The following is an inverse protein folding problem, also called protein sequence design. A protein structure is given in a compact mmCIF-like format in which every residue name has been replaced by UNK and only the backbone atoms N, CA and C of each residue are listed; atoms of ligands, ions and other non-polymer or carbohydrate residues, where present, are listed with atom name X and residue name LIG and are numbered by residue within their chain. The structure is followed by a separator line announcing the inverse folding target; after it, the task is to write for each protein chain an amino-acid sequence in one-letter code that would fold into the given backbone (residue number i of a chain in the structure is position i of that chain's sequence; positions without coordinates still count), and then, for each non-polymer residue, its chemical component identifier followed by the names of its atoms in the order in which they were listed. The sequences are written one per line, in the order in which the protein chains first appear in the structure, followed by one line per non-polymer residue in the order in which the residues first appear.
data_IF_357434193735
#
_entry.id   IF_357434193735
#
_cell.length_a   1.000
_cell.length_b   1.000
_cell.length_c   1.000
_cell.angle_alpha   90.00
_cell.angle_beta   90.00
_cell.angle_gamma   90.00
#
_symmetry.space_group_name_H-M   'P 1'
#
loop_
_entity.id
_entity.type
_entity.pdbx_description
1 polymer ?
#
# COMPACT_ATOMS: atom_id res chain seq x y z
N UNK A 1 5.20 -0.87 33.70
CA UNK A 1 5.23 -0.68 32.33
C UNK A 1 5.69 -2.35 31.75
N UNK A 2 3.79 -2.92 31.44
CA UNK A 2 3.53 -4.22 31.24
C UNK A 2 2.87 -4.00 30.01
N UNK A 3 2.03 -3.17 29.56
CA UNK A 3 0.66 -3.06 28.93
C UNK A 3 1.03 -3.35 27.45
N UNK A 4 2.02 -2.76 27.01
CA UNK A 4 2.86 -2.89 25.59
C UNK A 4 3.17 -3.56 24.82
N UNK A 5 2.99 -5.06 25.79
CA UNK A 5 3.44 -6.31 24.94
C UNK A 5 1.80 -6.86 24.88
N UNK A 6 1.04 -6.46 25.56
CA UNK A 6 -0.66 -7.44 25.03
C UNK A 6 -1.01 -6.68 23.93
N UNK A 7 -1.27 -5.36 23.52
CA UNK A 7 -1.53 -4.77 22.53
C UNK A 7 -1.01 -4.76 21.12
N UNK A 8 0.58 -5.07 21.21
CA UNK A 8 1.03 -5.14 20.06
C UNK A 8 0.42 -7.18 19.73
N UNK A 9 0.66 -7.81 20.51
CA UNK A 9 0.25 -9.44 20.07
C UNK A 9 -1.22 -9.21 20.02
N UNK A 10 -1.83 -8.79 20.31
CA UNK A 10 -3.34 -8.32 19.93
C UNK A 10 -3.34 -8.04 18.66
N UNK A 11 -2.75 -6.96 18.20
CA UNK A 11 -2.56 -6.37 17.11
C UNK A 11 -2.26 -7.59 15.86
N UNK A 12 -1.13 -8.37 16.03
CA UNK A 12 -1.08 -9.06 15.25
C UNK A 12 -1.89 -10.18 15.11
N UNK A 13 -2.92 -10.33 15.71
CA UNK A 13 -3.56 -11.46 15.73
C UNK A 13 -4.80 -11.13 14.62
N UNK A 14 -4.68 -9.91 14.25
CA UNK A 14 -6.12 -8.91 13.61
C UNK A 14 -4.88 -8.81 12.18
N UNK A 15 -4.17 -8.47 12.29
CA UNK A 15 -3.40 -7.99 10.66
C UNK A 15 -2.77 -9.00 10.25
N UNK A 16 -2.12 -9.77 11.18
CA UNK A 16 -1.23 -11.61 10.72
C UNK A 16 0.05 -10.72 10.37
N UNK A 17 1.12 -11.94 10.47
CA UNK A 17 2.58 -10.79 10.19
C UNK A 17 2.55 -10.50 9.20
N UNK A 18 2.71 -10.51 7.56
CA UNK A 18 2.97 -9.92 6.18
C UNK A 18 2.92 -8.69 6.56
N UNK A 19 1.39 -8.61 6.76
CA UNK A 19 0.34 -7.02 6.81
C UNK A 19 1.28 -5.96 8.25
N UNK A 20 1.12 -6.91 9.18
CA UNK A 20 1.76 -5.53 10.53
C UNK A 20 3.67 -5.52 10.29
N UNK A 21 4.30 -6.68 10.15
CA UNK A 21 5.72 -6.16 9.52
C UNK A 21 5.41 -5.22 8.76
N UNK A 22 5.26 -4.82 7.31
CA UNK A 22 5.10 -3.50 6.18
C UNK A 22 4.65 -2.40 6.97
N UNK A 23 3.22 -2.53 7.97
CA UNK A 23 2.71 -1.26 8.87
C UNK A 23 4.00 -0.87 9.28
N UNK A 24 4.95 -1.21 10.26
CA UNK A 24 5.40 -1.46 11.35
C UNK A 24 6.65 -0.64 10.44
N UNK A 25 7.52 -1.45 9.21
CA UNK A 25 8.78 -0.86 8.19
C UNK A 25 7.93 -1.12 6.78
N UNK A 26 7.51 0.27 6.54
CA UNK A 26 7.07 0.50 4.95
C UNK A 26 8.70 0.60 4.41
N UNK A 27 8.89 -0.20 3.46
CA UNK A 27 10.37 -0.06 2.20
C UNK A 27 10.16 1.34 1.63
N UNK A 28 8.84 1.96 1.39
CA UNK A 28 9.06 2.37 0.39
C UNK A 28 7.79 3.79 0.13
N UNK A 29 7.69 4.12 1.47
CA UNK A 29 6.93 5.21 2.34
C UNK A 29 7.76 6.39 2.11
N UNK A 30 6.90 7.85 1.68
CA UNK A 30 7.44 9.34 1.79
C UNK A 30 6.76 9.29 0.38
N UNK A 31 6.90 10.98 -0.23
CA UNK A 31 7.01 11.53 -1.84
C UNK A 31 8.63 10.57 -2.23
N UNK A 32 8.45 10.78 -3.72
CA UNK A 32 9.25 10.71 -4.44
C UNK A 32 10.65 12.08 -3.86
N UNK A 33 11.85 11.61 -4.65
CA UNK A 33 12.89 12.65 -4.61
C UNK A 33 12.68 13.54 -5.47
N UNK A 34 12.94 15.15 -5.14
CA UNK A 34 12.61 15.99 -5.50
C UNK A 34 13.34 16.31 -6.81
N UNK A 35 12.56 16.74 -7.89
CA UNK A 35 13.60 16.44 -9.64
C UNK A 35 13.53 15.14 -10.27
N UNK A 36 12.63 14.20 -9.35
CA UNK A 36 12.65 12.68 -9.98
C UNK A 36 11.09 12.81 -10.93
N UNK A 37 11.14 12.41 -11.96
CA UNK A 37 10.16 12.19 -13.27
C UNK A 37 9.31 10.79 -12.53
N UNK A 38 8.30 11.60 -11.59
CA UNK A 38 6.63 10.82 -11.80
C UNK A 38 5.53 11.32 -11.97
N UNK A 39 4.88 9.99 -12.19
CA UNK A 39 2.95 10.52 -12.08
C UNK A 39 2.74 10.15 -10.62
N UNK A 40 1.56 10.50 -10.19
CA UNK A 40 1.04 10.29 -9.08
C UNK A 40 -0.67 9.65 -9.05
N UNK A 41 -0.74 8.61 -8.98
CA UNK A 41 -2.03 7.84 -8.96
C UNK A 41 -2.56 8.41 -7.37
N UNK A 42 -3.84 8.98 -7.42
CA UNK A 42 -4.55 8.95 -6.12
C UNK A 42 -5.45 8.31 -5.39
N UNK A 43 -6.13 7.37 -5.28
CA UNK A 43 -7.25 7.25 -4.50
C UNK A 43 -8.24 7.44 -3.13
N UNK A 44 -9.29 7.57 -2.86
CA UNK A 44 -9.70 7.69 -1.40
C UNK A 44 -10.97 6.53 -1.48
N UNK A 45 -10.89 5.91 -0.19
CA UNK A 45 -11.72 4.91 0.51
C UNK A 45 -12.82 5.48 0.88
N UNK A 46 -14.18 5.19 0.55
CA UNK A 46 -15.50 5.46 0.94
C UNK A 46 -15.39 5.22 2.51
N UNK A 47 -15.38 3.72 2.43
CA UNK A 47 -15.75 3.37 3.42
C UNK A 47 -15.14 3.22 4.72
N UNK A 48 -13.94 3.68 4.55
CA UNK A 48 -12.65 3.97 6.08
C UNK A 48 -12.28 5.54 5.91
N UNK A 49 -12.44 6.42 5.54
CA UNK A 49 -11.93 7.59 4.83
C UNK A 49 -10.06 7.23 4.73
N UNK A 50 -9.65 6.32 4.23
CA UNK A 50 -8.82 6.03 3.80
C UNK A 50 -7.80 6.60 2.48
N UNK A 51 -6.81 6.80 2.41
CA UNK A 51 -6.40 7.80 1.39
C UNK A 51 -5.05 7.38 0.78
N UNK A 52 -4.83 7.15 -0.56
CA UNK A 52 -3.71 6.45 -1.08
C UNK A 52 -3.23 7.86 -2.12
N UNK A 53 -1.55 7.75 -1.80
CA UNK A 53 -1.08 8.56 -3.13
C UNK A 53 0.16 7.79 -3.63
N UNK A 54 0.04 7.23 -4.72
CA UNK A 54 1.14 6.19 -5.10
C UNK A 54 2.15 6.88 -6.56
N UNK A 55 2.95 7.16 -6.17
CA UNK A 55 4.11 7.94 -7.01
C UNK A 55 4.73 6.41 -8.30
N UNK A 56 5.11 6.78 -8.90
CA UNK A 56 5.62 5.19 -10.77
C UNK A 56 6.45 6.83 -11.58
N UNK A 57 7.91 6.23 -10.81
CA UNK A 57 8.84 6.56 -12.34
C UNK A 57 9.35 5.19 -13.25
N UNK A 58 9.73 5.80 -14.60
CA UNK A 58 10.11 5.11 -15.34
C UNK A 58 11.40 4.59 -15.18
N UNK A 59 12.35 6.09 -14.94
CA UNK A 59 13.45 5.57 -15.33
C UNK A 59 14.17 6.89 -13.77
N UNK A 60 14.71 5.93 -12.94
CA UNK A 60 15.12 4.64 -12.99
C UNK A 60 13.20 4.16 -12.34
N UNK A 61 13.21 2.92 -12.34
CA UNK A 61 11.81 1.85 -12.22
C UNK A 61 11.97 1.84 -10.48
N UNK A 62 10.92 2.75 -9.99
CA UNK A 62 10.78 3.34 -9.05
C UNK A 62 9.35 3.50 -8.34
N UNK A 63 8.81 3.31 -7.26
CA UNK A 63 7.89 3.81 -6.68
C UNK A 63 7.85 3.85 -5.15
N UNK A 64 7.21 4.99 -4.43
CA UNK A 64 6.57 5.53 -3.36
C UNK A 64 5.36 5.71 -3.74
N UNK A 65 4.81 6.00 -1.79
CA UNK A 65 3.48 6.17 -1.48
C UNK A 65 3.29 7.06 -0.41
N UNK A 66 2.53 7.39 0.13
CA UNK A 66 1.68 8.10 1.39
C UNK A 66 0.79 7.21 1.06
N UNK A 67 0.09 6.72 2.27
CA UNK A 67 -1.61 6.39 2.73
C UNK A 67 -1.75 6.66 4.40
N UNK A 68 -2.74 6.92 4.62
CA UNK A 68 -3.60 6.64 5.51
C UNK A 68 -4.82 6.16 5.58
N UNK A 69 -4.71 5.76 6.58
CA UNK A 69 -5.95 4.48 6.92
C UNK A 69 -5.14 3.25 8.07
N UNK A 70 -5.80 2.15 7.62
CA UNK A 70 -5.90 0.96 8.32
C UNK A 70 -4.33 0.20 7.91
N UNK A 71 -3.99 -0.49 8.77
CA UNK A 71 -2.26 -1.29 8.73
C UNK A 71 -2.33 -1.95 7.26
N UNK A 72 -3.99 -2.61 6.93
CA UNK A 72 -4.06 -3.27 5.97
C UNK A 72 -3.42 -2.10 4.39
N UNK A 73 -4.56 -1.15 4.87
CA UNK A 73 -3.93 -0.07 3.36
C UNK A 73 -2.62 0.31 3.15
N UNK A 74 -2.02 0.71 4.19
CA UNK A 74 -0.30 1.02 4.53
C UNK A 74 0.56 -0.14 3.93
N UNK A 75 0.21 -1.37 4.24
CA UNK A 75 1.10 -2.93 3.96
C UNK A 75 0.89 -2.85 2.32
N UNK A 76 -0.63 -2.65 1.84
CA UNK A 76 -0.79 -2.37 0.60
C UNK A 76 -0.21 -1.74 -0.23
N UNK A 77 0.05 -0.21 0.11
CA UNK A 77 0.54 0.43 -0.47
C UNK A 77 2.04 0.07 -1.13
N UNK A 78 2.54 -0.56 -0.15
CA UNK A 78 3.74 -0.66 0.20
C UNK A 78 4.28 -1.66 -0.63
N UNK A 79 3.09 -2.78 -0.58
CA UNK A 79 3.08 -4.19 -1.75
C UNK A 79 3.29 -3.59 -3.39
N UNK A 80 2.57 -2.64 -3.39
CA UNK A 80 1.74 -1.87 -4.55
C UNK A 80 3.24 -0.96 -5.24
N UNK A 81 4.01 -0.01 -4.50
CA UNK A 81 5.40 0.16 -4.66
C UNK A 81 6.63 -0.63 -4.71
N UNK A 82 6.53 -2.06 -3.94
CA UNK A 82 7.40 -3.07 -4.51
C UNK A 82 7.05 -4.00 -5.74
N UNK A 83 5.62 -4.26 -6.23
CA UNK A 83 5.40 -4.36 -7.53
C UNK A 83 5.76 -3.53 -8.70
N UNK A 84 5.73 -2.11 -8.61
CA UNK A 84 6.00 -1.56 -9.44
C UNK A 84 7.90 -1.91 -9.58
N UNK A 85 8.03 -1.68 -8.79
CA UNK A 85 9.67 -2.05 -9.00
C UNK A 85 10.32 -3.32 -9.63
N UNK A 86 9.70 -4.64 -8.97
CA UNK A 86 9.79 -5.48 -9.65
C UNK A 86 9.17 -5.77 -10.55
N UNK A 87 8.67 -5.14 -11.90
CA UNK A 87 8.50 -5.25 -13.22
C UNK A 87 6.63 -5.39 -13.23
N UNK A 88 5.71 -5.56 -12.06
CA UNK A 88 4.34 -5.70 -12.50
C UNK A 88 3.56 -4.53 -13.39
N UNK A 89 2.97 -4.79 -13.83
CA UNK A 89 1.74 -3.73 -15.08
C UNK A 89 0.68 -4.51 -14.45
N UNK A 90 0.15 -5.47 -13.58
CA UNK A 90 -1.03 -5.39 -13.24
C UNK A 90 -0.90 -5.54 -11.69
N UNK A 91 -1.98 -5.12 -11.42
CA UNK A 91 -2.53 -5.62 -9.46
C UNK A 91 -3.64 -5.25 -8.71
N UNK A 92 -4.12 -6.19 -8.87
CA UNK A 92 -5.75 -6.22 -7.89
C UNK A 92 -5.77 -6.15 -6.93
N UNK A 93 -6.57 -6.01 -6.43
CA UNK A 93 -7.03 -6.20 -4.59
C UNK A 93 -7.34 -7.27 -4.10
N UNK A 94 -7.52 -8.38 -5.33
CA UNK A 94 -7.55 -10.01 -4.89
C UNK A 94 -5.72 -10.14 -4.88
N UNK A 95 -5.26 -9.62 -5.61
CA UNK A 95 -3.65 -9.98 -5.75
C UNK A 95 -2.89 -9.32 -4.19
N UNK A 96 -3.23 -7.99 -4.19
CA UNK A 96 -2.70 -7.85 -3.05
C UNK A 96 -3.17 -8.56 -1.86
N UNK A 97 -4.64 -8.90 -1.39
CA UNK A 97 -5.35 -9.30 0.17
C UNK A 97 -4.64 -10.63 -0.26
N UNK A 98 -4.18 -11.78 -1.18
CA UNK A 98 -3.79 -12.73 -1.08
C UNK A 98 -1.96 -12.55 -0.62
N UNK A 99 -1.74 -11.72 -1.19
CA UNK A 99 -0.04 -11.24 -0.80
C UNK A 99 -0.07 -11.06 0.76
N UNK A 100 -0.65 -10.49 1.23
CA UNK A 100 -1.02 -10.06 2.79
C UNK A 100 -1.93 -11.10 3.66
N UNK A 101 -2.00 -12.08 3.18
CA UNK A 101 -2.77 -13.44 3.89
C UNK A 101 -4.55 -12.61 4.55
N UNK A 102 -4.86 -11.51 3.74
CA UNK A 102 -6.23 -10.64 4.38
C UNK A 102 -7.12 -11.54 4.04
N UNK A 103 -8.07 -11.14 5.20
CA UNK A 103 -9.28 -11.26 5.43
C UNK A 103 -10.41 -10.92 3.99
N UNK A 104 -11.55 -11.43 3.72
CA UNK A 104 -12.45 -10.52 3.05
C UNK A 104 -13.18 -9.77 3.13
N UNK A 105 -12.97 -9.19 4.60
CA UNK A 105 -13.81 -8.17 5.04
C UNK A 105 -13.06 -6.86 4.94
N UNK A 106 -11.96 -7.06 4.73
CA UNK A 106 -11.05 -5.24 4.38
C UNK A 106 -10.34 -5.16 2.87
N UNK A 107 -11.26 -6.05 2.09
CA UNK A 107 -10.65 -5.51 0.67
C UNK A 107 -11.11 -4.63 0.31
N UNK A 108 -11.83 -3.39 0.70
CA UNK A 108 -12.36 -1.80 0.35
C UNK A 108 -10.68 -0.98 0.39
N UNK A 109 -10.06 -1.68 1.70
CA UNK A 109 -8.66 -1.12 1.65
C UNK A 109 -7.54 -1.74 0.23
N UNK A 110 -8.16 -2.66 -0.04
CA UNK A 110 -7.53 -3.08 -1.25
C UNK A 110 -7.86 -2.62 -2.96
N UNK A 111 -8.89 -2.23 -2.62
CA UNK A 111 -9.95 -1.44 -4.30
C UNK A 111 -9.22 -0.27 -4.40
N UNK A 112 -9.18 0.85 -3.01
CA UNK A 112 -8.19 1.79 -2.79
C UNK A 112 -6.98 1.66 -3.42
N UNK A 113 -5.88 0.86 -3.36
CA UNK A 113 -4.31 0.81 -3.35
C UNK A 113 -4.18 0.37 -4.69
N UNK A 114 -5.40 -0.45 -5.65
CA UNK A 114 -5.43 -1.10 -6.93
C UNK A 114 -6.48 0.44 -7.79
N UNK A 115 -7.53 1.23 -7.10
CA UNK A 115 -7.59 2.46 -8.14
C UNK A 115 -6.45 3.14 -8.11
N UNK A 116 -5.55 3.56 -7.40
CA UNK A 116 -4.24 4.87 -7.11
C UNK A 116 -3.33 3.94 -8.18
N UNK A 117 -3.20 2.91 -7.62
CA UNK A 117 -2.35 2.39 -8.95
C UNK A 117 -2.87 1.97 -10.65
N UNK A 118 -4.00 1.76 -10.75
CA UNK A 118 -4.40 1.88 -11.96
C UNK A 118 -4.47 3.41 -12.90
N UNK A 119 -4.89 4.89 -11.44
CA UNK A 119 -4.63 5.95 -12.27
C UNK A 119 -3.23 6.56 -12.24
N UNK A 120 -2.50 5.97 -11.80
CA UNK A 120 -1.19 6.43 -11.76
C UNK A 120 -1.00 5.38 -13.20
N UNK A 121 -0.91 4.35 -13.85
CA UNK A 121 -0.82 3.46 -14.82
C UNK A 121 -1.39 4.58 -15.95
N UNK A 122 -2.45 5.05 -15.99
CA UNK A 122 -2.77 5.60 -17.03
C UNK A 122 -2.49 7.00 -17.51
N UNK A 123 -1.87 7.60 -16.64
CA UNK A 123 -1.23 8.77 -16.51
C UNK A 123 -0.02 8.72 -17.13
N UNK A 124 1.03 7.52 -17.37
CA UNK A 124 2.12 6.85 -17.94
C UNK A 124 1.75 6.37 -19.22
N UNK A 125 1.21 5.48 -19.61
CA UNK A 125 0.51 5.40 -20.42
C UNK A 125 0.76 6.37 -21.59
#
# INVERSE_FOLDING_TARGET
MVESHSEETAAHEVYGEVCWQRFLRPRHAGPPPAGLESVCGQARGRADDSEVWLWLSRQPRKAWFQAHGSPWIIAAADLAAEAWQAGEKRLSAATLASRLDAPPDVMDAFLTVEDAWHSALKILD
#
